data_IF_375801496926
#
_entry.id   IF_375801496926
#
_cell.length_a   1.000
_cell.length_b   1.000
_cell.length_c   1.000
_cell.angle_alpha   90.00
_cell.angle_beta   90.00
_cell.angle_gamma   90.00
#
_symmetry.space_group_name_H-M   'P 1'
#
loop_
_entity.id
_entity.type
_entity.pdbx_description
1 polymer ?
#
# COMPACT_ATOMS: atom_id res chain seq x y z
N UNK A 1 27.73 42.24 21.16
CA UNK A 1 26.35 42.17 21.53
C UNK A 1 25.97 40.75 20.73
N UNK A 2 25.15 39.64 21.26
CA UNK A 2 25.06 39.10 20.33
C UNK A 2 23.57 38.90 20.30
N UNK A 3 23.33 38.71 18.84
CA UNK A 3 21.75 38.99 18.14
C UNK A 3 21.63 37.37 17.46
N UNK A 4 21.71 36.64 17.65
CA UNK A 4 21.15 35.53 17.47
C UNK A 4 20.93 35.75 15.72
N UNK A 5 21.27 34.71 14.83
CA UNK A 5 20.51 34.46 13.14
C UNK A 5 19.63 34.19 13.49
N UNK A 6 18.35 35.31 12.59
CA UNK A 6 16.85 35.05 11.97
C UNK A 6 17.09 34.06 11.49
N UNK A 7 16.63 32.88 11.95
CA UNK A 7 16.00 31.60 11.51
C UNK A 7 14.51 32.21 10.36
N UNK A 8 14.65 31.54 9.53
CA UNK A 8 13.73 32.04 8.26
C UNK A 8 12.18 31.17 9.52
N UNK A 9 11.66 32.17 9.37
CA UNK A 9 9.74 32.06 9.24
C UNK A 9 9.58 31.36 8.46
N UNK A 10 8.80 29.47 8.82
CA UNK A 10 8.70 28.61 7.70
C UNK A 10 7.62 29.51 6.80
N UNK A 11 7.24 29.92 5.90
CA UNK A 11 6.67 29.96 5.00
C UNK A 11 6.52 28.64 4.23
N UNK A 12 5.43 28.31 3.97
CA UNK A 12 4.84 27.01 3.07
C UNK A 12 4.52 27.84 1.83
N UNK A 13 4.18 26.90 1.18
CA UNK A 13 4.02 27.18 -0.43
C UNK A 13 2.99 28.23 -0.15
N UNK A 14 1.94 27.92 0.49
CA UNK A 14 0.23 28.44 0.62
C UNK A 14 0.57 29.66 1.38
N UNK A 15 1.26 30.09 1.76
CA UNK A 15 2.04 31.54 2.40
C UNK A 15 2.42 32.37 1.30
N UNK A 16 3.39 31.18 0.89
CA UNK A 16 3.98 32.43 -0.99
C UNK A 16 3.19 32.76 -1.93
N UNK A 17 1.97 31.72 -1.76
CA UNK A 17 1.14 31.27 -2.68
C UNK A 17 -0.21 33.08 -2.45
N UNK A 18 -0.24 33.13 -1.21
CA UNK A 18 -1.29 34.21 -0.56
C UNK A 18 -0.10 35.42 -1.13
N UNK A 19 1.01 35.88 -0.78
CA UNK A 19 2.01 36.77 -1.54
C UNK A 19 2.00 37.36 -2.62
N UNK A 20 2.39 35.82 -3.78
CA UNK A 20 2.14 36.30 -5.47
C UNK A 20 0.74 36.99 -5.47
N UNK A 21 -0.27 36.21 -5.33
CA UNK A 21 -2.04 36.68 -5.25
C UNK A 21 -1.71 38.09 -4.97
N UNK A 22 -1.61 38.74 -3.88
CA UNK A 22 -1.30 40.43 -3.48
C UNK A 22 -0.48 41.09 -4.29
N UNK A 23 0.94 40.33 -4.72
CA UNK A 23 1.51 40.74 -5.41
C UNK A 23 1.22 40.97 -7.22
N UNK A 24 0.21 40.41 -7.74
CA UNK A 24 -0.20 40.15 -9.27
C UNK A 24 -1.28 41.32 -8.95
N UNK A 25 -2.17 41.64 -8.18
CA UNK A 25 -2.82 42.82 -7.99
C UNK A 25 -2.35 44.02 -7.99
N UNK A 26 -1.01 44.02 -7.36
CA UNK A 26 -0.71 45.06 -7.30
C UNK A 26 0.47 45.45 -8.76
N UNK A 27 0.68 44.46 -9.60
CA UNK A 27 1.66 44.78 -10.96
C UNK A 27 0.41 44.74 -11.76
N UNK A 28 -0.88 44.80 -11.60
CA UNK A 28 -1.76 45.18 -12.19
C UNK A 28 -2.37 46.45 -12.52
N UNK A 29 -2.26 46.84 -11.22
CA UNK A 29 -2.37 48.43 -10.91
C UNK A 29 -2.23 49.32 -11.93
N UNK A 30 -2.91 50.26 -11.85
CA UNK A 30 -2.75 52.09 -13.24
C UNK A 30 -1.74 52.50 -12.38
N UNK A 31 -1.59 52.81 -11.26
CA UNK A 31 -0.52 53.20 -10.72
C UNK A 31 0.72 52.52 -11.16
N UNK A 32 1.82 53.43 -11.75
CA UNK A 32 3.09 53.04 -12.34
C UNK A 32 4.03 53.48 -11.01
N UNK A 33 4.00 53.88 -9.80
CA UNK A 33 4.94 53.85 -8.72
C UNK A 33 4.62 52.55 -7.79
N UNK A 34 3.21 52.02 -7.60
CA UNK A 34 2.45 50.65 -7.15
C UNK A 34 3.43 50.05 -7.63
N UNK A 35 3.05 49.85 -9.13
CA UNK A 35 3.49 48.62 -10.15
C UNK A 35 5.36 48.28 -10.23
N UNK A 36 6.38 49.64 -10.20
CA UNK A 36 7.27 49.44 -10.05
C UNK A 36 7.68 48.80 -8.71
N UNK A 37 7.31 48.92 -7.51
CA UNK A 37 7.33 48.71 -5.78
C UNK A 37 6.90 47.27 -6.07
N UNK A 38 5.80 46.73 -6.83
CA UNK A 38 5.52 45.09 -6.62
C UNK A 38 6.35 44.57 -7.83
N UNK A 39 7.07 45.56 -8.61
CA UNK A 39 7.56 44.07 -9.76
C UNK A 39 9.22 44.05 -8.86
N UNK A 40 9.62 45.00 -8.32
CA UNK A 40 10.82 45.29 -7.23
C UNK A 40 11.04 44.10 -5.93
N UNK A 41 9.58 43.78 -5.71
CA UNK A 41 9.56 42.73 -5.05
C UNK A 41 9.03 41.44 -5.17
N UNK A 42 8.27 41.43 -6.42
CA UNK A 42 8.30 39.94 -6.86
C UNK A 42 9.57 39.61 -7.46
N UNK A 43 10.84 40.67 -8.14
CA UNK A 43 11.99 39.62 -8.19
C UNK A 43 12.68 39.23 -6.96
N UNK A 44 12.46 39.46 -5.54
CA UNK A 44 12.94 39.40 -4.55
C UNK A 44 12.58 38.11 -3.92
N UNK A 45 10.82 37.81 -4.13
CA UNK A 45 10.17 36.40 -3.77
C UNK A 45 10.21 35.19 -5.10
N UNK A 46 10.79 35.56 -6.38
CA UNK A 46 10.74 34.74 -7.12
C UNK A 46 11.74 33.70 -6.81
N UNK A 47 12.75 33.71 -6.39
CA UNK A 47 14.22 33.10 -6.17
C UNK A 47 13.52 32.42 -4.57
N UNK A 48 13.57 32.61 -3.97
CA UNK A 48 12.68 31.86 -2.16
C UNK A 48 11.70 31.08 -2.96
N UNK A 49 10.41 30.81 -3.79
CA UNK A 49 9.58 30.28 -4.50
C UNK A 49 10.56 29.16 -4.74
N UNK A 50 11.45 29.18 -6.09
CA UNK A 50 12.10 28.04 -6.61
C UNK A 50 12.59 27.48 -5.58
N UNK A 51 13.38 28.49 -4.71
CA UNK A 51 14.26 27.65 -3.67
C UNK A 51 13.47 26.64 -2.86
N UNK A 52 12.19 26.85 -2.59
CA UNK A 52 10.81 26.05 -1.80
C UNK A 52 10.77 24.56 -2.85
N UNK A 53 10.46 24.94 -3.91
CA UNK A 53 10.00 24.02 -4.91
C UNK A 53 11.45 22.98 -5.11
N UNK A 54 12.38 23.21 -5.18
CA UNK A 54 13.61 22.47 -4.87
C UNK A 54 13.81 21.65 -3.31
N UNK A 55 13.36 22.44 -2.19
CA UNK A 55 13.68 22.02 -1.37
C UNK A 55 12.81 20.64 -1.04
N UNK A 56 11.68 20.81 -1.46
CA UNK A 56 10.19 19.78 -1.78
C UNK A 56 10.81 18.90 -2.62
N UNK A 57 11.22 19.25 -3.57
CA UNK A 57 11.42 17.66 -4.58
C UNK A 57 12.84 17.31 -4.17
N UNK A 58 13.41 17.95 -3.53
CA UNK A 58 14.96 17.18 -2.91
C UNK A 58 14.19 16.03 -1.80
N UNK A 59 13.39 17.09 -1.00
CA UNK A 59 12.78 15.90 0.22
C UNK A 59 12.45 14.78 -0.37
N UNK A 60 11.34 15.05 -1.18
CA UNK A 60 10.42 13.90 -1.81
C UNK A 60 11.21 12.47 -2.48
N UNK A 61 12.36 13.05 -2.82
CA UNK A 61 13.31 12.25 -3.64
C UNK A 61 14.34 11.60 -2.87
N UNK A 62 14.34 11.83 -1.32
CA UNK A 62 15.12 11.58 -0.50
C UNK A 62 13.99 10.44 0.33
N UNK A 63 12.94 10.87 0.51
CA UNK A 63 12.26 9.68 0.56
C UNK A 63 11.39 8.54 0.02
N UNK A 64 11.53 8.88 -1.45
CA UNK A 64 11.31 7.95 -2.30
C UNK A 64 12.82 7.14 -2.19
N UNK A 65 13.87 7.66 -2.45
CA UNK A 65 14.93 6.74 -2.53
C UNK A 65 15.15 5.71 -1.12
N UNK A 66 14.58 6.54 0.44
CA UNK A 66 14.38 5.60 1.58
C UNK A 66 13.39 4.52 1.64
N UNK A 67 12.51 4.92 0.66
CA UNK A 67 11.39 4.05 0.94
C UNK A 67 11.69 2.78 0.25
N UNK A 68 12.51 2.99 -1.25
CA UNK A 68 12.68 1.82 -1.88
C UNK A 68 13.82 0.83 -1.46
N UNK A 69 14.98 1.61 -0.86
CA UNK A 69 15.83 0.58 0.32
C UNK A 69 15.23 -0.15 1.02
N UNK A 70 14.05 0.89 2.02
CA UNK A 70 13.55 -0.49 2.93
C UNK A 70 12.15 -1.53 2.11
N UNK A 71 12.08 -1.03 1.17
CA UNK A 71 11.35 -1.91 0.68
C UNK A 71 12.42 -3.23 0.18
N UNK A 72 13.16 -3.10 -0.79
CA UNK A 72 14.11 -3.79 -1.26
C UNK A 72 14.74 -4.42 0.53
N UNK A 73 15.32 -4.02 1.44
CA UNK A 73 15.65 -4.82 2.20
C UNK A 73 14.43 -5.78 3.13
N UNK A 74 12.94 -5.12 3.16
CA UNK A 74 12.02 -6.09 4.00
C UNK A 74 11.92 -6.85 2.83
N UNK A 75 12.37 -7.14 1.72
CA UNK A 75 12.26 -7.91 0.73
C UNK A 75 13.22 -9.31 1.07
N UNK A 76 14.27 -8.93 1.08
CA UNK A 76 15.60 -9.73 0.91
C UNK A 76 15.48 -10.27 2.64
N UNK A 77 14.62 -9.75 3.63
CA UNK A 77 14.85 -10.34 4.91
C UNK A 77 13.27 -11.50 4.98
N UNK A 78 12.14 -10.79 3.81
CA UNK A 78 10.86 -12.06 3.72
C UNK A 78 11.56 -13.32 2.98
N UNK A 79 12.54 -13.29 2.21
CA UNK A 79 13.04 -13.76 1.23
C UNK A 79 13.88 -15.03 2.38
N UNK A 80 14.68 -15.23 3.08
CA UNK A 80 15.47 -15.49 4.28
C UNK A 80 14.79 -16.36 5.06
N UNK A 81 13.52 -15.67 5.61
CA UNK A 81 12.31 -16.23 6.56
C UNK A 81 11.80 -16.97 5.76
N UNK A 82 11.55 -16.84 4.29
CA UNK A 82 11.08 -18.44 4.13
C UNK A 82 11.95 -19.73 3.16
N UNK A 83 13.14 -19.30 3.18
CA UNK A 83 14.22 -20.20 3.13
C UNK A 83 14.35 -21.22 5.09
N UNK A 84 14.32 -20.24 5.65
CA UNK A 84 14.21 -20.94 6.88
C UNK A 84 13.13 -21.38 7.23
N UNK A 85 12.29 -21.32 6.75
CA UNK A 85 10.48 -22.27 7.02
C UNK A 85 10.53 -23.33 5.70
N UNK A 86 11.72 -22.85 4.64
CA UNK A 86 11.92 -24.34 3.94
C UNK A 86 12.58 -25.13 4.06
N UNK A 87 13.75 -25.09 5.35
CA UNK A 87 14.69 -26.00 5.78
C UNK A 87 14.13 -26.35 7.34
N UNK A 88 13.11 -25.63 8.15
CA UNK A 88 12.16 -26.50 8.98
C UNK A 88 11.46 -27.00 8.66
N UNK A 89 10.52 -27.34 7.27
CA UNK A 89 9.75 -27.95 6.78
C UNK A 89 10.15 -29.15 6.21
N UNK A 90 11.32 -29.53 5.77
CA UNK A 90 12.34 -30.47 5.56
C UNK A 90 12.87 -31.10 6.28
N UNK A 91 13.18 -30.66 7.60
CA UNK A 91 14.12 -31.11 8.75
C UNK A 91 13.08 -32.04 9.65
N UNK A 92 11.66 -30.99 9.63
CA UNK A 92 10.33 -32.04 10.08
C UNK A 92 10.04 -33.27 9.79
N UNK A 93 9.87 -32.86 8.22
CA UNK A 93 9.70 -33.96 7.37
C UNK A 93 10.26 -35.54 7.64
N UNK A 94 12.08 -35.08 7.65
CA UNK A 94 12.65 -36.08 7.73
C UNK A 94 13.04 -36.82 9.29
N UNK A 95 12.60 -35.69 10.14
CA UNK A 95 12.10 -36.30 11.40
C UNK A 95 10.94 -37.44 11.60
N UNK A 96 9.95 -36.83 11.15
CA UNK A 96 8.76 -37.22 11.20
C UNK A 96 8.72 -38.80 10.47
N UNK A 97 9.27 -38.82 9.29
CA UNK A 97 9.06 -40.00 8.37
C UNK A 97 10.60 -40.89 9.27
N UNK A 98 11.00 -40.51 10.00
CA UNK A 98 12.15 -41.55 11.16
C UNK A 98 11.37 -41.52 12.29
N UNK A 99 10.45 -41.10 12.37
CA UNK A 99 9.50 -41.51 13.74
C UNK A 99 8.63 -42.51 13.02
N UNK A 100 8.35 -42.06 11.90
CA UNK A 100 6.76 -42.93 11.17
C UNK A 100 7.85 -44.79 11.38
N UNK A 101 9.01 -44.92 10.27
CA UNK A 101 9.41 -46.28 10.66
C UNK A 101 9.87 -46.59 11.92
N UNK A 102 10.38 -45.88 12.57
CA UNK A 102 10.95 -46.14 14.40
C UNK A 102 8.95 -46.94 14.96
N UNK A 103 8.22 -46.09 14.48
CA UNK A 103 6.98 -46.72 15.01
C UNK A 103 6.40 -48.09 14.84
N UNK A 104 6.69 -48.30 12.93
CA UNK A 104 6.74 -49.27 12.30
C UNK A 104 8.05 -50.79 13.02
N UNK A 105 9.19 -50.25 13.12
CA UNK A 105 9.81 -51.25 14.12
C UNK A 105 9.71 -51.61 15.37
N UNK A 106 9.40 -51.05 15.94
CA UNK A 106 8.79 -51.24 17.26
C UNK A 106 7.61 -50.85 18.29
N UNK A 107 6.90 -50.43 17.43
CA UNK A 107 5.36 -50.48 17.89
C UNK A 107 5.54 -49.18 18.52
N UNK A 108 4.40 -49.26 19.53
CA UNK A 108 4.00 -48.04 20.74
C UNK A 108 5.27 -47.41 21.35
N UNK A 109 6.45 -48.43 21.47
CA UNK A 109 7.83 -47.90 21.81
C UNK A 109 8.98 -47.11 21.21
N UNK A 110 8.15 -47.14 20.25
CA UNK A 110 9.01 -46.42 18.47
C UNK A 110 8.38 -44.55 18.75
N UNK A 111 7.48 -44.44 19.28
CA UNK A 111 6.23 -43.50 19.15
C UNK A 111 7.06 -42.12 19.90
N UNK A 112 7.88 -42.28 21.07
CA UNK A 112 8.19 -41.06 21.57
C UNK A 112 9.75 -41.09 21.79
N UNK A 113 10.82 -40.38 21.34
CA UNK A 113 12.19 -40.58 21.75
C UNK A 113 12.42 -39.20 22.15
N UNK A 114 13.20 -39.52 23.66
CA UNK A 114 14.51 -38.27 24.07
C UNK A 114 15.84 -38.13 23.68
N UNK A 115 16.12 -36.94 23.27
CA UNK A 115 17.33 -36.54 23.41
C UNK A 115 17.94 -35.83 24.57
N UNK A 116 18.67 -35.36 24.47
CA UNK A 116 19.78 -34.55 25.53
C UNK A 116 18.83 -33.46 25.83
N UNK A 117 18.24 -32.61 24.79
CA UNK A 117 18.18 -31.45 25.29
C UNK A 117 16.57 -31.27 24.95
N UNK A 118 15.83 -32.59 24.62
CA UNK A 118 14.76 -32.13 23.89
C UNK A 118 13.71 -34.15 23.76
N UNK A 119 12.75 -33.62 23.50
CA UNK A 119 11.82 -34.75 23.24
C UNK A 119 10.92 -34.86 22.05
N UNK A 120 10.57 -35.77 21.15
CA UNK A 120 9.96 -35.96 19.84
C UNK A 120 8.41 -37.11 20.27
N UNK A 121 7.79 -36.87 19.93
CA UNK A 121 6.80 -37.81 19.98
C UNK A 121 5.75 -38.01 18.70
N UNK A 122 5.54 -38.40 17.85
CA UNK A 122 4.68 -38.88 17.01
C UNK A 122 2.94 -38.79 17.53
N UNK A 123 2.50 -37.55 16.99
CA UNK A 123 1.23 -37.26 17.15
C UNK A 123 -0.09 -37.07 16.44
N UNK A 124 -0.91 -37.47 16.51
CA UNK A 124 -1.89 -37.20 15.00
C UNK A 124 -2.16 -35.42 15.18
N UNK A 125 -2.62 -35.02 14.13
CA UNK A 125 -3.20 -33.90 13.76
C UNK A 125 -4.33 -33.61 14.63
N UNK A 126 -4.47 -32.80 15.38
CA UNK A 126 -5.66 -32.23 15.93
C UNK A 126 -6.57 -30.87 15.31
N UNK A 127 -7.85 -30.64 15.50
CA UNK A 127 -8.90 -30.01 14.45
C UNK A 127 -9.78 -30.88 14.01
N UNK A 128 -10.46 -29.80 12.71
CA UNK A 128 -11.68 -30.82 12.22
C UNK A 128 -11.17 -31.93 11.25
N UNK A 129 -11.77 -33.61 11.30
CA UNK A 129 -10.80 -34.10 10.46
C UNK A 129 -10.59 -33.58 9.06
N UNK A 130 -10.06 -34.30 8.14
CA UNK A 130 -10.19 -33.68 6.58
C UNK A 130 -11.20 -34.63 6.14
N UNK A 131 -12.28 -34.30 5.44
CA UNK A 131 -12.95 -34.57 4.38
C UNK A 131 -12.90 -34.90 3.65
N UNK A 132 -12.39 -35.95 2.54
CA UNK A 132 -12.34 -36.20 0.72
C UNK A 132 -13.90 -35.65 1.06
N UNK A 133 -13.01 -34.69 -0.45
CA UNK A 133 -14.56 -34.20 -0.77
C UNK A 133 -14.05 -34.64 -2.77
N UNK A 134 -15.06 -34.82 -3.55
CA UNK A 134 -14.95 -35.31 -4.74
C UNK A 134 -14.40 -33.81 -5.65
N UNK A 135 -13.09 -34.46 -6.18
CA UNK A 135 -13.03 -32.98 -6.80
C UNK A 135 -13.11 -32.96 -8.58
N UNK A 136 -13.68 -34.47 -8.72
CA UNK A 136 -14.79 -34.31 -10.00
C UNK A 136 -16.21 -33.68 -10.59
N UNK A 137 -16.46 -33.07 -9.18
CA UNK A 137 -18.02 -32.27 -9.03
C UNK A 137 -17.41 -30.88 -9.22
N UNK A 138 -18.22 -30.06 -9.81
CA UNK A 138 -18.05 -28.24 -9.68
C UNK A 138 -19.14 -28.35 -8.51
N UNK A 139 -18.76 -26.91 -7.60
CA UNK A 139 -19.52 -26.43 -6.77
C UNK A 139 -20.47 -26.33 -7.59
N UNK A 140 -21.28 -26.29 -8.04
CA UNK A 140 -22.77 -26.21 -8.62
C UNK A 140 -23.91 -27.55 -8.57
N UNK A 141 -22.38 -28.58 -8.79
CA UNK A 141 -23.37 -29.71 -8.39
C UNK A 141 -23.32 -30.29 -7.19
N UNK A 142 -22.78 -29.57 -6.17
CA UNK A 142 -23.08 -29.80 -4.68
C UNK A 142 -24.71 -29.52 -4.44
N UNK A 143 -25.15 -30.40 -3.09
CA UNK A 143 -26.10 -29.63 -2.74
C UNK A 143 -26.13 -28.07 -1.97
N UNK A 144 -27.46 -27.57 -2.40
CA UNK A 144 -27.32 -26.11 -1.79
C UNK A 144 -27.03 -25.51 -0.77
N UNK A 145 -27.43 -26.68 0.48
CA UNK A 145 -26.58 -26.55 2.11
C UNK A 145 -25.23 -25.94 2.17
N UNK A 146 -24.60 -26.84 1.07
CA UNK A 146 -23.15 -26.73 1.35
C UNK A 146 -22.53 -25.97 0.53
N UNK A 147 -23.46 -25.09 -0.41
CA UNK A 147 -22.65 -23.87 -1.94
C UNK A 147 -23.07 -23.00 -0.39
N UNK A 148 -21.77 -21.72 -0.57
CA UNK A 148 -21.70 -20.68 -0.41
C UNK A 148 -21.68 -20.07 -1.83
N UNK A 149 -22.91 -18.80 -1.90
CA UNK A 149 -22.74 -17.81 -3.09
C UNK A 149 -22.45 -16.72 -2.16
N UNK A 150 -21.59 -15.42 -2.89
CA UNK A 150 -20.80 -14.66 -2.44
C UNK A 150 -21.20 -13.44 -3.49
N UNK A 151 -22.46 -12.93 -3.93
CA UNK A 151 -22.63 -11.96 -4.83
C UNK A 151 -21.19 -10.62 -4.39
N UNK A 152 -20.52 -10.65 -5.89
CA UNK A 152 -19.71 -9.18 -5.99
C UNK A 152 -20.33 -8.52 -7.34
N UNK A 153 -19.52 -7.23 -7.00
CA UNK A 153 -20.53 -5.97 -7.37
C UNK A 153 -18.81 -6.22 -8.99
N UNK A 154 -19.43 -6.29 -9.70
CA UNK A 154 -19.01 -5.93 -11.47
C UNK A 154 -18.91 -4.01 -10.99
N UNK A 155 -17.53 -4.05 -10.62
CA UNK A 155 -16.97 -2.47 -11.07
C UNK A 155 -16.77 -1.93 -12.51
N UNK A 156 -16.27 -3.17 -13.32
CA UNK A 156 -16.28 -2.74 -15.02
C UNK A 156 -17.16 -2.10 -15.85
N UNK A 157 -17.91 -3.02 -15.53
CA UNK A 157 -19.37 -3.04 -16.27
C UNK A 157 -19.90 -2.33 -15.61
N UNK A 158 -19.92 -1.78 -14.57
CA UNK A 158 -20.57 -0.69 -13.75
C UNK A 158 -20.09 0.71 -14.25
N UNK A 159 -18.33 0.76 -14.72
CA UNK A 159 -18.28 2.04 -15.05
C UNK A 159 -17.74 2.05 -16.79
N UNK A 160 -18.40 1.01 -17.08
CA UNK A 160 -18.52 1.20 -18.84
C UNK A 160 -19.87 1.74 -19.13
N UNK A 161 -21.03 1.00 -18.40
CA UNK A 161 -22.43 1.78 -18.15
C UNK A 161 -22.38 3.48 -18.09
N UNK A 162 -21.57 3.59 -16.80
CA UNK A 162 -21.47 5.27 -16.74
C UNK A 162 -20.67 6.14 -17.65
N UNK A 163 -19.39 5.51 -18.50
CA UNK A 163 -19.23 6.02 -19.43
C UNK A 163 -20.36 6.54 -20.28
N UNK A 164 -20.79 5.06 -20.72
CA UNK A 164 -21.54 5.09 -21.76
C UNK A 164 -23.36 6.33 -21.02
N UNK A 165 -23.63 6.42 -20.40
CA UNK A 165 -24.49 7.20 -20.08
C UNK A 165 -24.21 8.86 -20.25
N UNK A 166 -25.57 8.96 -21.01
CA UNK A 166 -25.68 10.31 -21.61
C UNK A 166 -25.18 12.11 -20.48
N UNK A 167 -25.40 11.32 -19.19
CA UNK A 167 -25.38 12.42 -18.15
C UNK A 167 -24.27 11.80 -17.43
N UNK A 168 -23.34 10.74 -17.51
CA UNK A 168 -22.34 9.97 -16.96
C UNK A 168 -22.67 9.55 -15.19
N UNK A 169 -23.91 9.55 -15.37
CA UNK A 169 -24.72 9.30 -13.66
C UNK A 169 -25.27 7.65 -14.14
N UNK A 170 -25.59 6.69 -13.14
CA UNK A 170 -26.68 5.65 -13.22
C UNK A 170 -26.82 5.61 -11.93
N UNK A 171 -28.08 5.56 -11.88
CA UNK A 171 -29.13 5.08 -11.09
C UNK A 171 -29.74 3.63 -10.84
N UNK A 172 -30.36 3.18 -9.52
CA UNK A 172 -30.79 2.09 -9.35
C UNK A 172 -32.39 2.46 -9.51
N UNK A 173 -33.23 1.00 -9.55
CA UNK A 173 -34.47 1.07 -9.77
C UNK A 173 -35.22 1.85 -8.83
N UNK A 174 -34.99 2.27 -8.04
CA UNK A 174 -35.47 3.19 -6.76
C UNK A 174 -35.11 4.52 -6.85
N UNK A 175 -34.59 4.89 -8.06
CA UNK A 175 -33.89 6.08 -8.44
C UNK A 175 -32.84 6.62 -7.68
N UNK A 176 -31.86 5.87 -7.11
CA UNK A 176 -31.03 6.47 -6.01
C UNK A 176 -29.56 6.83 -7.44
N UNK A 177 -28.32 7.31 -7.29
CA UNK A 177 -27.20 7.42 -7.40
C UNK A 177 -26.40 6.57 -7.31
N UNK A 178 -26.08 5.80 -8.14
CA UNK A 178 -25.41 4.19 -7.81
C UNK A 178 -23.85 4.72 -8.32
N UNK A 179 -24.02 5.51 -9.52
CA UNK A 179 -21.85 5.45 -10.18
C UNK A 179 -22.55 6.93 -10.83
N UNK A 180 -21.36 7.54 -10.41
CA UNK A 180 -21.36 8.90 -11.36
C UNK A 180 -19.50 8.94 -12.07
N UNK A 181 -19.24 9.67 -13.21
CA UNK A 181 -18.21 9.92 -13.74
C UNK A 181 -17.40 11.05 -12.97
N UNK A 182 -16.66 11.31 -12.41
CA UNK A 182 -15.25 12.03 -11.89
C UNK A 182 -14.60 12.73 -12.53
N UNK A 183 -14.23 13.66 -12.80
CA UNK A 183 -13.56 13.94 -13.74
C UNK A 183 -11.76 13.74 -12.94
N UNK A 184 -11.00 13.80 -14.56
CA UNK A 184 -9.79 12.98 -13.97
C UNK A 184 -8.94 13.78 -12.93
N UNK A 185 -8.20 13.10 -11.99
CA UNK A 185 -7.70 13.67 -10.90
C UNK A 185 -6.02 14.54 -11.76
N UNK A 186 -5.36 15.45 -11.16
CA UNK A 186 -4.40 15.85 -11.75
C UNK A 186 -3.18 15.11 -10.37
N UNK A 187 -1.84 15.25 -11.54
CA UNK A 187 -0.87 14.53 -10.86
C UNK A 187 0.55 15.27 -10.92
N UNK A 188 1.68 15.50 -9.86
CA UNK A 188 2.96 15.79 -10.28
C UNK A 188 3.96 15.37 -10.79
N UNK A 189 4.07 15.36 -11.65
CA UNK A 189 5.71 14.76 -12.63
C UNK A 189 6.82 15.87 -11.44
N UNK A 190 7.88 14.62 -11.21
CA UNK A 190 9.01 15.52 -10.43
C UNK A 190 9.95 14.91 -11.61
N UNK A 191 10.74 15.65 -12.33
CA UNK A 191 11.89 15.31 -13.32
C UNK A 191 13.33 15.67 -12.69
#
# INVERSE_FOLDING_TARGET
>A
MTTTPIKPVKETLDDLEQQLELLTQYLESDNPEERAIASAIFEELEPVLEQKIDSYVARINCLKANRDFRQSESQRIASLAKQDSTAITWLTDKLLGFMERRLEQLGERGRKLEGKLSKVSLCNNGGKPQVWINPELKPEEFPHRYVKLVPTLDTEQLREDTVASDTGEIYDSNGRLIAKLIPRGKHLRLT
#
